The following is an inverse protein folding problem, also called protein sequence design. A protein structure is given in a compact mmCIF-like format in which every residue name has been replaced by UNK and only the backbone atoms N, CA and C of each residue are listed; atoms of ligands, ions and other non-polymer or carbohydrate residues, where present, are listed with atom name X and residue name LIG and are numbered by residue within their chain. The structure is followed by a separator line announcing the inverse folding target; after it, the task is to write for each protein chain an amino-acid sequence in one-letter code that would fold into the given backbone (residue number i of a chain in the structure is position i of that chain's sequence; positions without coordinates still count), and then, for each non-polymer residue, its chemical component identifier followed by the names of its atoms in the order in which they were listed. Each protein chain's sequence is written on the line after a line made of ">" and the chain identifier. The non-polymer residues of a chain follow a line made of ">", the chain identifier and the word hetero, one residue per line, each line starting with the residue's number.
data_IF_716213915265
#
_entry.id   IF_716213915265
#
_cell.length_a   1.000
_cell.length_b   1.000
_cell.length_c   1.000
_cell.angle_alpha   90.00
_cell.angle_beta   90.00
_cell.angle_gamma   90.00
#
_symmetry.space_group_name_H-M   'P 1'
#
loop_
_entity.id
_entity.type
_entity.pdbx_description
1 polymer ?
#
# COMPACT_ATOMS: atom_id res chain seq x y z
N UNK A 1 4.34 -1.77 -0.17
CA UNK A 1 4.80 -1.37 -1.34
C UNK A 1 4.07 -0.37 -1.97
N UNK A 2 5.37 0.92 -2.34
CA UNK A 2 4.88 2.17 -2.61
C UNK A 2 5.55 1.78 -4.25
N UNK A 3 4.85 1.77 -5.14
CA UNK A 3 5.26 1.93 -6.66
C UNK A 3 4.89 3.21 -6.96
N UNK A 4 5.89 3.60 -7.72
CA UNK A 4 5.77 4.65 -8.79
C UNK A 4 5.86 4.74 -9.92
N UNK A 5 4.84 5.44 -10.72
CA UNK A 5 4.90 5.42 -12.15
C UNK A 5 5.04 6.73 -12.65
N UNK A 6 6.37 7.32 -13.10
CA UNK A 6 6.17 8.49 -13.03
C UNK A 6 5.41 9.58 -11.95
N UNK A 7 4.72 10.46 -12.32
CA UNK A 7 4.17 11.35 -10.83
C UNK A 7 3.01 10.63 -10.20
N UNK A 8 2.97 9.11 -10.14
CA UNK A 8 1.87 8.60 -9.92
C UNK A 8 2.17 7.40 -9.13
N UNK A 9 1.56 6.91 -7.88
CA UNK A 9 1.33 5.86 -7.16
C UNK A 9 0.51 4.47 -7.27
N UNK A 10 0.67 2.93 -7.18
CA UNK A 10 -0.12 2.32 -7.18
C UNK A 10 -0.64 2.05 -5.98
N UNK A 11 -2.35 2.29 -6.05
CA UNK A 11 -3.05 1.96 -5.21
C UNK A 11 -4.06 1.00 -5.43
N UNK A 12 -4.93 0.20 -4.53
CA UNK A 12 -5.62 -0.66 -4.59
C UNK A 12 -7.27 -0.37 -4.28
N UNK A 13 -7.78 -0.81 -4.90
CA UNK A 13 -9.43 -0.17 -4.39
C UNK A 13 -9.62 -1.70 -3.48
N UNK A 14 -10.15 -1.76 -2.12
CA UNK A 14 -10.80 -2.51 -1.70
C UNK A 14 -11.96 -3.27 -1.89
N UNK A 15 -12.22 -4.77 -2.26
CA UNK A 15 -12.97 -5.46 -2.66
C UNK A 15 -13.79 -5.88 -1.27
N UNK A 16 -13.38 -5.80 -0.56
CA UNK A 16 -13.88 -6.76 0.56
C UNK A 16 -14.01 -5.82 1.96
N UNK A 17 -15.05 -6.34 3.43
CA UNK A 17 -14.81 -5.74 4.84
C UNK A 17 -13.18 -6.03 5.09
N UNK A 18 -13.49 -5.21 6.07
CA UNK A 18 -13.78 -3.59 6.12
C UNK A 18 -13.33 -2.53 5.26
N UNK A 19 -13.90 -1.38 5.03
CA UNK A 19 -13.57 -0.51 4.23
C UNK A 19 -13.99 -0.98 2.51
N UNK A 20 -14.98 -1.53 2.34
CA UNK A 20 -15.05 -1.72 0.76
C UNK A 20 -14.87 -0.82 -0.13
N UNK A 21 -14.25 -0.59 -1.18
CA UNK A 21 -13.87 1.14 -2.23
C UNK A 21 -13.23 1.71 -1.53
N UNK A 22 -13.38 1.55 -0.69
CA UNK A 22 -11.71 2.65 0.01
C UNK A 22 -10.65 2.18 -0.52
N UNK A 23 -9.47 3.47 -1.00
CA UNK A 23 -8.23 3.16 -1.76
C UNK A 23 -7.13 1.86 -0.38
N UNK A 24 -5.70 1.34 -1.14
CA UNK A 24 -5.43 0.86 0.18
C UNK A 24 -3.81 0.64 -0.66
N UNK A 25 -2.49 0.42 -0.14
CA UNK A 25 -1.39 0.62 -1.01
C UNK A 25 -1.20 -0.79 -0.65
N UNK A 26 -0.51 -1.86 -1.89
CA UNK A 26 -0.56 -3.04 -1.82
C UNK A 26 0.34 -4.03 -0.99
N UNK A 27 -0.69 -4.56 0.08
CA UNK A 27 0.30 -5.07 1.23
C UNK A 27 -0.11 -6.07 2.07
N UNK A 28 0.22 -6.67 3.00
CA UNK A 28 -0.28 -7.85 3.84
C UNK A 28 0.64 -7.79 4.96
N UNK A 29 0.36 -9.15 6.09
CA UNK A 29 0.82 -9.37 7.19
C UNK A 29 2.44 -10.28 6.90
N UNK A 30 3.06 -10.04 7.48
CA UNK A 30 4.35 -10.54 7.65
C UNK A 30 4.00 -12.00 7.90
N UNK A 31 4.79 -13.21 7.25
CA UNK A 31 4.54 -14.42 7.74
C UNK A 31 5.88 -14.97 8.34
N UNK A 32 5.19 -16.22 9.28
CA UNK A 32 6.61 -16.20 10.01
C UNK A 32 7.95 -16.71 9.47
N UNK A 33 8.73 -16.17 9.98
CA UNK A 33 10.45 -16.04 9.33
C UNK A 33 10.72 -15.46 8.37
N UNK A 34 9.82 -14.83 7.94
CA UNK A 34 9.70 -14.03 6.39
C UNK A 34 10.84 -12.81 6.49
N UNK A 35 11.52 -12.27 5.44
CA UNK A 35 11.92 -10.77 5.89
C UNK A 35 10.99 -9.67 5.57
N UNK A 36 11.38 -8.82 5.81
CA UNK A 36 10.15 -7.79 5.64
C UNK A 36 10.26 -7.32 4.17
N UNK A 37 11.14 -7.41 3.66
CA UNK A 37 11.26 -6.66 2.12
C UNK A 37 10.88 -8.09 1.47
N UNK A 38 10.78 -9.20 1.36
CA UNK A 38 10.81 -10.11 0.71
C UNK A 38 8.88 -10.50 0.98
N UNK A 39 8.65 -9.78 1.95
CA UNK A 39 6.51 -10.05 2.30
C UNK A 39 6.42 -8.78 1.32
N UNK A 40 6.73 -7.82 1.76
CA UNK A 40 6.56 -6.35 0.63
C UNK A 40 6.75 -7.05 -1.06
N UNK A 41 7.64 -7.81 -1.31
CA UNK A 41 7.48 -7.88 -2.96
C UNK A 41 6.44 -9.50 -3.00
N UNK A 42 6.12 -9.91 -2.15
CA UNK A 42 5.13 -11.13 -2.13
C UNK A 42 3.98 -10.19 -2.43
N UNK A 43 3.75 -9.75 -1.18
CA UNK A 43 2.17 -9.03 -1.20
C UNK A 43 1.94 -8.11 -2.44
N UNK A 44 2.93 -7.50 -3.11
CA UNK A 44 2.94 -6.88 -4.41
C UNK A 44 2.34 -8.07 -5.56
N UNK A 45 3.57 -8.80 -5.41
CA UNK A 45 2.93 -10.20 -6.51
C UNK A 45 1.58 -10.81 -6.56
N UNK A 46 1.47 -10.86 -4.95
CA UNK A 46 -0.08 -12.00 -4.89
C UNK A 46 -0.97 -10.55 -5.58
N UNK A 47 -0.99 -9.33 -4.78
CA UNK A 47 -2.02 -8.55 -5.31
C UNK A 47 -2.44 -7.63 -6.56
N UNK A 48 -1.61 -7.68 -7.57
CA UNK A 48 -1.51 -7.07 -8.64
C UNK A 48 0.11 -7.94 -9.90
N UNK A 49 0.40 -8.81 -9.90
CA UNK A 49 1.25 -9.64 -10.13
C UNK A 49 2.39 -8.80 -11.16
N UNK A 50 2.53 -7.41 -10.36
CA UNK A 50 3.71 -6.76 -10.67
C UNK A 50 5.09 -7.23 -9.81
N UNK A 51 5.84 -7.37 -10.74
CA UNK A 51 7.23 -7.52 -9.99
C UNK A 51 8.33 -6.17 -10.11
N UNK A 52 9.05 -6.02 -9.06
CA UNK A 52 9.86 -4.64 -9.48
C UNK A 52 11.52 -5.21 -9.00
N UNK A 53 11.91 -4.47 -9.69
CA UNK A 53 13.88 -4.58 -9.09
C UNK A 53 14.02 -4.50 -8.19
N UNK A 54 14.69 -3.18 -7.72
CA UNK A 54 15.42 -1.81 -6.86
C UNK A 54 14.28 -1.74 -5.87
N UNK A 55 14.16 -1.83 -4.98
CA UNK A 55 13.53 -1.29 -3.83
C UNK A 55 14.18 -0.58 -2.74
N UNK A 56 13.57 0.56 -2.31
CA UNK A 56 14.40 1.37 -1.21
C UNK A 56 13.67 1.33 -0.09
N UNK A 57 14.42 1.52 0.95
CA UNK A 57 13.26 1.49 2.32
C UNK A 57 12.44 2.96 2.32
N UNK A 58 11.43 2.94 2.72
CA UNK A 58 10.68 4.53 3.03
C UNK A 58 10.26 4.66 4.05
N UNK A 59 9.79 3.85 5.15
CA UNK A 59 9.64 4.03 6.22
C UNK A 59 8.86 3.36 7.22
N UNK A 60 8.30 3.91 8.70
CA UNK A 60 7.88 2.96 9.53
C UNK A 60 6.65 3.60 10.36
N UNK A 61 5.29 2.92 10.33
CA UNK A 61 4.40 3.82 10.52
C UNK A 61 3.57 2.93 11.31
N UNK A 62 3.26 3.36 12.85
CA UNK A 62 2.24 3.18 14.05
C UNK A 62 1.10 3.21 13.21
N UNK A 63 -0.09 2.22 13.14
CA UNK A 63 -1.55 2.46 13.62
C UNK A 63 -1.79 1.13 14.56
N UNK A 64 -3.00 0.87 13.94
CA UNK A 64 -3.90 -0.11 15.02
C UNK A 64 -5.30 -0.77 14.33
N UNK A 65 -5.14 -1.69 14.56
CA UNK A 65 -6.09 -2.82 13.75
C UNK A 65 -7.20 -3.42 14.59
N UNK A 66 -8.47 -3.35 14.38
CA UNK A 66 -9.59 -3.67 15.07
C UNK A 66 -10.00 -4.88 14.81
N UNK A 67 -9.97 -6.01 15.52
CA UNK A 67 -10.01 -7.28 15.37
C UNK A 67 -11.41 -7.73 16.36
N UNK A 68 -12.46 -7.87 15.77
CA UNK A 68 -13.83 -8.37 16.80
C UNK A 68 -13.64 -9.52 17.95
N UNK A 69 -13.96 -9.00 18.88
CA UNK A 69 -14.20 -9.87 20.07
C UNK A 69 -12.78 -9.60 20.63
N UNK A 70 -11.49 -8.92 20.16
CA UNK A 70 -10.55 -8.84 20.52
C UNK A 70 -10.13 -7.07 20.86
N UNK A 71 -10.45 -6.47 20.25
CA UNK A 71 -10.18 -4.79 20.17
C UNK A 71 -9.46 -4.14 19.43
N UNK A 72 -8.72 -3.16 19.72
CA UNK A 72 -7.59 -3.09 19.05
C UNK A 72 -5.90 -3.40 19.08
N UNK A 73 -5.46 -3.73 18.18
CA UNK A 73 -3.65 -4.27 18.18
C UNK A 73 -2.99 -2.81 17.65
N UNK A 74 -1.91 -3.03 18.13
CA UNK A 74 -0.99 -1.87 17.74
C UNK A 74 -0.07 -2.62 16.31
N UNK A 75 -0.40 -2.13 15.23
CA UNK A 75 0.34 -2.36 14.09
C UNK A 75 1.80 -1.73 13.82
N UNK A 76 2.61 -2.20 13.57
CA UNK A 76 3.69 -1.91 12.73
C UNK A 76 3.98 -2.09 11.56
N UNK A 77 4.26 -0.87 10.39
CA UNK A 77 3.50 -0.76 8.76
C UNK A 77 5.01 -0.14 8.20
N UNK A 78 5.30 -1.00 7.48
CA UNK A 78 6.96 -1.17 7.05
C UNK A 78 6.76 -0.84 5.92
N UNK A 79 7.51 0.43 5.08
CA UNK A 79 6.93 0.42 3.66
C UNK A 79 8.37 0.29 2.61
N UNK A 80 8.64 0.38 1.94
CA UNK A 80 9.40 0.26 0.61
C UNK A 80 8.98 0.73 -0.66
N UNK A 81 9.71 1.92 -1.48
CA UNK A 81 9.75 2.34 -2.11
C UNK A 81 10.41 2.09 -3.84
N UNK A 82 9.35 2.03 -4.97
CA UNK A 82 9.98 1.18 -5.83
C UNK A 82 9.71 1.70 -7.21
N UNK A 83 10.53 2.11 -8.09
CA UNK A 83 9.64 2.69 -9.37
C UNK A 83 9.26 1.59 -10.19
N UNK A 84 8.53 1.55 -10.97
CA UNK A 84 7.45 0.44 -12.01
C UNK A 84 8.88 0.73 -13.21
N UNK A 85 8.51 -0.81 -13.71
CA UNK A 85 9.31 -1.25 -15.04
C UNK A 85 8.58 -1.41 -16.19
N UNK A 86 7.63 -2.20 -15.87
CA UNK A 86 6.64 -2.96 -16.67
C UNK A 86 5.77 -3.48 -16.47
N UNK A 87 4.82 -3.73 -17.24
CA UNK A 87 3.94 -4.94 -16.70
C UNK A 87 2.63 -4.30 -16.13
N UNK A 88 1.13 -4.67 -16.51
CA UNK A 88 -0.02 -3.72 -16.10
C UNK A 88 -0.13 -4.52 -14.74
N UNK A 89 -1.28 -3.88 -13.72
CA UNK A 89 -1.07 -4.31 -12.67
C UNK A 89 -3.04 -4.79 -13.12
N UNK A 90 -2.99 -6.24 -12.11
CA UNK A 90 -3.72 -6.51 -12.30
C UNK A 90 -4.54 -6.68 -10.59
N UNK A 91 -5.70 -6.24 -10.49
CA UNK A 91 -6.78 -6.57 -9.01
C UNK A 91 -6.29 -7.99 -9.04
N UNK A 92 -5.92 -8.24 -7.64
CA UNK A 92 -6.25 -9.71 -7.08
C UNK A 92 -7.41 -10.19 -6.43
N UNK A 93 -7.42 -11.53 -5.75
CA UNK A 93 -8.56 -11.50 -5.01
C UNK A 93 -9.53 -10.85 -4.23
N UNK A 94 -8.44 -10.13 -3.45
CA UNK A 94 -9.11 -8.96 -2.25
C UNK A 94 -9.07 -7.82 -3.04
N UNK A 95 -8.93 -7.30 -4.13
CA UNK A 95 -9.13 -6.44 -4.67
C UNK A 95 -10.08 -5.81 -6.01
N UNK A 96 -11.02 -4.93 -5.37
CA UNK A 96 -12.16 -4.56 -6.56
C UNK A 96 -11.35 -4.34 -8.18
N UNK A 97 -9.84 -3.11 -7.99
CA UNK A 97 -9.53 -2.65 -9.00
C UNK A 97 -7.49 -2.32 -8.58
N UNK A 98 -6.81 -2.00 -9.37
CA UNK A 98 -5.78 -1.22 -9.30
C UNK A 98 -5.81 -0.12 -9.78
N UNK A 99 -5.01 0.77 -9.21
CA UNK A 99 -4.77 2.31 -9.96
C UNK A 99 -3.99 3.13 -10.11
N UNK A 100 -3.55 3.86 -10.74
CA UNK A 100 -2.07 4.95 -10.73
C UNK A 100 -2.98 6.24 -10.43
N UNK A 101 -2.48 6.72 -9.37
CA UNK A 101 -2.92 7.57 -8.83
C UNK A 101 -2.14 9.28 -8.28
N UNK A 102 -2.04 10.51 -9.38
CA UNK A 102 -1.19 11.01 -9.30
C UNK A 102 -0.95 11.35 -7.77
N UNK A 103 0.19 11.43 -7.23
CA UNK A 103 0.50 12.04 -5.49
C UNK A 103 0.52 13.11 -5.26
N UNK A 104 0.40 13.65 -6.13
CA UNK A 104 0.13 15.35 -5.90
C UNK A 104 -1.22 15.56 -5.60
N UNK A 105 -2.33 14.40 -6.14
CA UNK A 105 -3.76 14.75 -5.19
C UNK A 105 -4.22 14.08 -4.12
N UNK A 106 -3.11 12.89 -3.86
CA UNK A 106 -3.16 12.50 -2.50
C UNK A 106 -3.96 13.45 -1.46
N UNK A 107 -4.77 13.42 -0.44
CA UNK A 107 -4.67 14.35 0.53
C UNK A 107 -5.98 14.82 0.09
N UNK A 108 -6.32 15.32 -1.06
CA UNK A 108 -7.48 15.90 -1.40
C UNK A 108 -8.84 15.33 -0.75
N UNK A 109 -9.87 15.81 -0.46
CA UNK A 109 -11.02 15.67 0.25
C UNK A 109 -11.52 13.93 -0.28
N UNK A 110 -11.92 14.25 -1.45
CA UNK A 110 -12.92 13.17 -2.18
C UNK A 110 -12.35 11.57 -1.67
N UNK A 111 -11.07 11.45 -1.57
CA UNK A 111 -10.30 9.90 -1.29
C UNK A 111 -10.22 9.40 -0.02
N UNK A 112 -10.96 8.32 0.05
CA UNK A 112 -10.97 7.52 1.28
C UNK A 112 -9.97 6.46 1.54
N UNK A 113 -9.14 6.80 2.08
CA UNK A 113 -7.46 5.95 2.53
C UNK A 113 -7.93 5.05 3.36
N UNK A 114 -8.16 3.23 3.48
CA UNK A 114 -8.50 2.28 4.44
C UNK A 114 -7.76 2.42 5.65
N UNK A 115 -6.68 3.36 5.85
CA UNK A 115 -5.98 3.23 7.15
C UNK A 115 -5.61 4.16 7.09
N UNK A 116 -5.64 4.11 8.41
CA UNK A 116 -5.33 5.72 9.44
C UNK A 116 -3.89 6.46 9.19
N UNK A 117 -2.86 5.51 9.28
CA UNK A 117 -1.71 5.72 8.91
C UNK A 117 -1.12 6.16 7.21
N UNK A 118 -1.87 5.80 6.40
CA UNK A 118 -1.51 6.20 4.66
C UNK A 118 -1.55 7.56 5.06
N UNK A 119 -2.03 8.18 5.61
CA UNK A 119 -2.44 10.09 5.66
C UNK A 119 -1.04 10.63 5.68
N UNK A 120 -0.26 9.91 7.04
CA UNK A 120 1.45 10.06 7.01
C UNK A 120 2.27 9.47 5.99
N UNK A 121 1.62 8.43 5.50
CA UNK A 121 2.73 7.87 4.56
C UNK A 121 2.75 8.75 2.95
N UNK A 122 1.43 9.55 2.78
CA UNK A 122 1.11 9.92 1.57
C UNK A 122 1.76 11.28 1.70
N UNK A 123 1.65 12.31 2.94
CA UNK A 123 2.17 13.40 3.43
C UNK A 123 3.98 13.44 2.78
N UNK A 124 4.79 12.42 3.35
CA UNK A 124 6.20 11.88 3.63
C UNK A 124 6.61 11.58 2.11
N UNK A 125 5.30 11.02 1.01
CA UNK A 125 5.95 10.04 -0.01
C UNK A 125 6.19 12.04 -0.73
N UNK A 126 4.89 13.07 -0.43
CA UNK A 126 4.88 14.14 -1.26
C UNK A 126 6.25 15.05 -1.00
N UNK A 127 6.95 14.85 -0.05
CA UNK A 127 8.22 15.23 0.48
C UNK A 127 9.23 14.74 -0.55
N UNK A 128 9.32 13.68 -0.89
CA UNK A 128 10.04 13.21 -1.47
C UNK A 128 10.15 13.09 -2.88
N UNK A 129 9.08 13.60 -3.29
CA UNK A 129 8.89 13.23 -4.97
C UNK A 129 8.26 14.83 -5.66
N UNK A 130 8.31 15.54 -4.43
CA UNK A 130 7.87 17.38 -4.84
C UNK A 130 9.34 17.43 -5.00
#
# INVERSE_FOLDING_TARGET
>A
MLVLKGPSVLLLKRGHRPRRGWLDIPGGFLEAGEAIESAARRELYEETALEVGRVDWFGFYWDRYYIRGFGYFPTMNFYYLARWRSGEPKAGDDAASALWVPVASLGRSSRRFAWKHMHDVFRDLKKGVG
#
